data_IF_020507914176
#
_entry.id   IF_020507914176
#
_cell.length_a   1.000
_cell.length_b   1.000
_cell.length_c   1.000
_cell.angle_alpha   90.00
_cell.angle_beta   90.00
_cell.angle_gamma   90.00
#
_symmetry.space_group_name_H-M   'P 1'
#
loop_
_entity.id
_entity.type
_entity.pdbx_description
1 polymer ?
#
# COMPACT_ATOMS: atom_id res chain seq x y z
N UNK A 1 21.66 24.68 -15.31
CA UNK A 1 20.42 23.92 -15.36
C UNK A 1 19.87 22.81 -16.52
N UNK A 2 19.59 22.07 -16.13
CA UNK A 2 19.04 20.59 -17.33
C UNK A 2 17.41 21.19 -17.48
N UNK A 3 16.94 21.82 -16.67
CA UNK A 3 15.46 21.95 -16.88
C UNK A 3 14.58 20.76 -16.40
N UNK A 4 15.47 19.70 -15.45
CA UNK A 4 14.77 18.50 -15.46
C UNK A 4 14.24 18.34 -13.84
N UNK A 5 13.22 18.32 -13.75
CA UNK A 5 12.31 18.18 -12.32
C UNK A 5 13.33 17.72 -11.73
N UNK A 6 13.88 18.42 -10.54
CA UNK A 6 15.13 17.48 -9.77
C UNK A 6 14.51 16.48 -8.69
N UNK A 7 15.37 15.37 -8.32
CA UNK A 7 14.51 14.57 -7.27
C UNK A 7 14.35 15.23 -5.71
N UNK A 8 14.15 16.13 -5.67
CA UNK A 8 14.22 17.02 -4.54
C UNK A 8 12.46 16.68 -4.15
N UNK A 9 11.80 16.36 -4.62
CA UNK A 9 9.97 15.66 -4.07
C UNK A 9 10.62 14.36 -3.17
N UNK A 10 11.34 13.52 -3.74
CA UNK A 10 11.42 12.18 -3.18
C UNK A 10 12.34 12.23 -2.26
N UNK A 11 12.98 13.27 -1.96
CA UNK A 11 13.87 13.91 -0.35
C UNK A 11 13.16 14.59 0.80
N UNK A 12 12.07 14.22 0.62
CA UNK A 12 11.06 15.27 1.91
C UNK A 12 11.67 14.20 3.39
N UNK A 13 11.38 15.40 4.22
CA UNK A 13 11.47 14.55 5.62
C UNK A 13 10.15 14.06 5.95
N UNK A 14 10.01 12.14 6.23
CA UNK A 14 8.65 11.70 6.90
C UNK A 14 8.15 12.22 7.69
N UNK A 15 6.87 12.71 7.83
CA UNK A 15 6.12 13.41 8.75
C UNK A 15 5.89 12.29 9.71
N UNK A 16 6.65 12.46 10.91
CA UNK A 16 6.33 11.67 12.21
C UNK A 16 5.32 11.90 13.16
N UNK A 17 5.06 13.46 13.66
CA UNK A 17 4.38 13.61 14.69
C UNK A 17 3.59 15.20 14.36
N UNK A 18 2.85 15.40 14.95
CA UNK A 18 2.45 16.92 15.17
C UNK A 18 1.69 17.07 14.23
N UNK A 19 1.05 18.83 14.00
CA UNK A 19 0.20 19.08 13.06
C UNK A 19 0.74 20.12 12.34
N UNK A 20 1.71 20.37 12.34
CA UNK A 20 2.66 21.32 11.66
C UNK A 20 4.01 21.10 11.20
N UNK A 21 4.29 21.80 10.24
CA UNK A 21 6.06 21.36 9.55
C UNK A 21 6.83 21.71 11.08
N UNK A 22 8.22 21.14 11.01
CA UNK A 22 8.57 20.07 10.21
C UNK A 22 7.96 18.39 10.63
N UNK A 23 6.58 18.20 11.07
CA UNK A 23 5.90 16.83 11.63
C UNK A 23 6.69 16.00 12.54
N UNK A 24 7.24 17.22 13.69
CA UNK A 24 8.16 15.94 14.31
C UNK A 24 9.69 15.34 13.64
N UNK A 25 9.88 15.74 12.65
CA UNK A 25 11.41 15.44 12.03
C UNK A 25 12.90 16.50 12.66
N UNK A 26 13.38 15.81 13.18
CA UNK A 26 14.32 16.83 14.09
C UNK A 26 13.73 17.50 15.57
N UNK A 27 14.64 18.20 15.61
CA UNK A 27 14.74 18.77 17.35
C UNK A 27 13.74 19.97 16.71
N UNK A 28 12.94 20.40 15.86
CA UNK A 28 11.73 20.87 15.71
C UNK A 28 11.70 22.62 15.22
N UNK A 29 13.41 23.13 15.54
CA UNK A 29 13.48 24.67 15.47
C UNK A 29 14.13 24.99 14.23
N UNK A 30 14.32 24.30 13.49
CA UNK A 30 14.76 24.29 11.65
C UNK A 30 13.39 24.16 10.71
N UNK A 31 13.35 25.01 9.78
CA UNK A 31 12.98 24.78 8.66
C UNK A 31 13.44 23.63 7.68
N UNK A 32 12.65 22.88 7.43
CA UNK A 32 13.39 21.76 6.53
C UNK A 32 13.75 22.26 4.93
N UNK A 33 14.92 22.04 4.31
CA UNK A 33 15.27 22.32 2.85
C UNK A 33 14.41 22.58 2.07
N UNK A 34 13.00 21.11 2.23
CA UNK A 34 12.32 21.42 1.05
C UNK A 34 10.96 21.57 1.99
N UNK A 35 10.18 22.20 1.84
CA UNK A 35 8.66 22.74 2.26
C UNK A 35 7.62 21.31 2.36
N UNK A 36 7.23 21.02 3.58
CA UNK A 36 6.27 20.11 3.76
C UNK A 36 4.79 20.59 3.40
N UNK A 37 3.91 20.42 2.16
CA UNK A 37 2.61 20.47 2.74
C UNK A 37 1.50 20.88 3.97
N UNK A 38 0.72 21.77 4.60
CA UNK A 38 0.23 21.58 5.70
C UNK A 38 -1.22 20.26 5.76
N UNK A 39 -1.46 20.07 4.42
CA UNK A 39 -1.95 18.82 4.65
C UNK A 39 -1.95 17.37 5.11
N UNK A 40 0.15 17.13 4.85
CA UNK A 40 0.43 16.10 5.72
C UNK A 40 0.08 15.92 6.93
N UNK A 41 -0.39 16.98 7.87
CA UNK A 41 -0.76 16.54 8.76
C UNK A 41 -1.33 15.52 9.16
N UNK A 42 -2.28 14.67 8.38
CA UNK A 42 -2.91 13.67 8.33
C UNK A 42 -2.49 12.58 8.03
N UNK A 43 -1.41 12.56 7.45
CA UNK A 43 -0.42 11.63 6.76
C UNK A 43 1.13 11.21 7.58
N UNK A 44 0.83 11.73 9.12
CA UNK A 44 1.99 11.79 9.88
C UNK A 44 1.74 10.28 10.59
N UNK A 45 2.97 9.38 10.86
CA UNK A 45 2.61 8.25 11.72
C UNK A 45 2.25 8.24 12.91
N UNK A 46 1.52 9.31 13.78
CA UNK A 46 0.86 9.72 14.99
C UNK A 46 -0.75 9.55 14.73
N UNK A 47 -0.38 10.12 13.27
CA UNK A 47 -2.14 10.43 12.58
C UNK A 47 -2.58 8.85 12.26
N UNK A 48 -1.87 7.97 12.11
CA UNK A 48 -2.18 6.57 11.05
C UNK A 48 -1.61 5.91 11.68
N UNK A 49 -1.09 5.88 13.05
CA UNK A 49 -0.97 4.66 13.69
C UNK A 49 -2.58 4.24 14.47
N UNK A 50 -3.12 4.99 15.37
CA UNK A 50 -4.54 4.32 15.64
C UNK A 50 -6.04 4.27 14.20
N UNK A 51 -5.35 4.35 13.24
CA UNK A 51 -6.03 4.40 12.08
C UNK A 51 -6.51 3.42 11.36
N UNK A 52 -7.38 2.14 11.36
CA UNK A 52 -7.17 0.62 10.76
C UNK A 52 -6.92 0.79 9.13
N UNK A 53 -7.83 1.72 8.65
CA UNK A 53 -7.31 1.92 7.49
C UNK A 53 -6.38 2.53 6.22
N UNK A 54 -5.42 3.20 8.19
CA UNK A 54 -4.07 4.08 6.99
C UNK A 54 -3.48 3.19 6.34
N UNK A 55 -2.53 3.91 5.33
CA UNK A 55 -1.57 3.07 4.74
C UNK A 55 -0.49 2.16 5.74
N UNK A 56 0.08 2.91 7.05
CA UNK A 56 0.88 2.18 7.71
C UNK A 56 0.33 1.56 8.37
N UNK A 57 -1.70 1.19 8.81
CA UNK A 57 -1.53 -0.04 9.41
C UNK A 57 -1.73 -1.21 8.46
N UNK A 58 -2.09 -0.78 6.95
CA UNK A 58 -2.44 -1.97 5.70
C UNK A 58 -0.77 -2.56 6.06
N UNK A 59 -0.03 -1.66 5.62
CA UNK A 59 1.60 -2.42 5.40
C UNK A 59 1.89 -2.60 6.86
N UNK A 60 1.75 -3.18 7.94
CA UNK A 60 1.93 -3.42 9.29
C UNK A 60 1.22 -4.47 9.03
N UNK A 61 -0.04 -5.40 8.83
CA UNK A 61 -0.52 -6.19 8.30
C UNK A 61 -0.42 -6.94 7.48
N UNK A 62 0.24 -6.04 5.97
CA UNK A 62 0.70 -7.05 5.21
C UNK A 62 2.16 -7.31 5.45
N UNK A 63 3.07 -7.09 6.04
CA UNK A 63 4.29 -7.63 6.32
C UNK A 63 4.32 -8.42 7.65
N UNK A 64 3.22 -8.23 8.33
CA UNK A 64 2.67 -9.52 9.26
C UNK A 64 2.39 -10.57 8.50
N UNK A 65 1.40 -10.49 7.80
CA UNK A 65 0.83 -11.43 7.24
C UNK A 65 1.97 -12.31 6.58
N UNK A 66 2.61 -11.82 5.63
CA UNK A 66 3.94 -12.60 4.89
C UNK A 66 4.79 -12.99 5.36
N UNK A 67 5.26 -12.71 6.98
CA UNK A 67 5.79 -13.41 8.04
C UNK A 67 5.62 -14.80 8.35
N UNK A 68 4.07 -14.85 8.37
CA UNK A 68 3.43 -15.89 8.45
C UNK A 68 3.63 -17.15 7.77
N UNK A 69 3.48 -16.60 6.56
CA UNK A 69 3.32 -17.42 5.24
C UNK A 69 5.05 -18.53 5.27
N UNK A 70 4.69 -19.55 4.83
CA UNK A 70 5.89 -20.44 4.52
C UNK A 70 6.74 -19.68 3.20
N UNK A 71 8.13 -19.84 3.72
CA UNK A 71 9.33 -19.95 3.09
C UNK A 71 9.24 -20.68 1.55
N UNK A 72 8.29 -20.86 0.77
CA UNK A 72 7.98 -21.27 -0.83
C UNK A 72 8.73 -20.82 -1.43
N UNK A 73 8.93 -21.26 -3.01
CA UNK A 73 9.19 -20.74 -3.75
C UNK A 73 7.99 -20.13 -4.38
N UNK A 74 7.94 -18.88 -5.83
CA UNK A 74 6.93 -18.30 -6.61
C UNK A 74 7.15 -20.02 -7.50
N UNK A 75 5.94 -20.53 -7.55
CA UNK A 75 5.10 -21.45 -8.57
C UNK A 75 5.13 -21.02 -9.88
N UNK A 76 4.99 -19.77 -10.23
CA UNK A 76 3.92 -19.32 -11.26
C UNK A 76 3.95 -17.98 -11.22
N UNK A 77 3.80 -17.30 -13.05
CA UNK A 77 3.55 -15.69 -12.91
C UNK A 77 3.06 -16.19 -13.92
N UNK A 78 1.42 -15.36 -13.91
CA UNK A 78 0.99 -15.66 -15.56
C UNK A 78 0.00 -13.83 -15.54
N UNK A 79 0.18 -12.96 -16.67
CA UNK A 79 -0.90 -12.17 -16.94
C UNK A 79 -1.32 -12.12 -17.84
N UNK A 80 -2.77 -12.07 -17.90
CA UNK A 80 -3.76 -11.76 -18.95
C UNK A 80 -4.88 -10.54 -18.79
N UNK A 81 -4.22 -9.99 -19.64
CA UNK A 81 -5.16 -8.90 -20.64
C UNK A 81 -4.41 -8.07 -18.90
N UNK A 82 -5.35 -7.20 -18.16
CA UNK A 82 -4.81 -6.21 -16.77
C UNK A 82 -4.85 -6.72 -15.50
N UNK A 83 -4.91 -8.63 -15.83
CA UNK A 83 -4.90 -9.02 -14.25
C UNK A 83 -3.53 -9.67 -14.85
N UNK A 84 -2.97 -9.65 -13.01
CA UNK A 84 -1.54 -10.28 -12.81
C UNK A 84 -1.81 -11.29 -11.71
N UNK A 85 -1.41 -12.64 -11.79
CA UNK A 85 -1.64 -13.50 -10.75
C UNK A 85 0.11 -14.14 -10.68
N UNK A 86 0.09 -14.15 -9.62
CA UNK A 86 1.63 -14.74 -8.68
C UNK A 86 0.94 -15.68 -7.88
N UNK A 87 1.53 -17.05 -7.87
CA UNK A 87 1.44 -18.25 -6.73
C UNK A 87 2.52 -18.69 -6.20
N UNK A 88 2.86 -18.71 -4.88
CA UNK A 88 3.63 -19.00 -3.94
C UNK A 88 2.98 -19.77 -3.04
N UNK A 89 3.10 -21.59 -3.27
CA UNK A 89 2.80 -22.89 -2.88
C UNK A 89 1.50 -22.39 -2.38
N UNK A 90 0.61 -22.39 -1.37
CA UNK A 90 -0.93 -22.55 -1.09
C UNK A 90 -1.44 -20.49 -1.27
N UNK A 91 -0.20 -19.79 -1.34
CA UNK A 91 -0.74 -18.12 -1.64
C UNK A 91 -0.90 -17.65 -2.93
N UNK A 92 -1.75 -17.33 -3.02
CA UNK A 92 -2.14 -16.82 -4.70
C UNK A 92 -2.20 -15.02 -4.69
N UNK A 93 -1.57 -14.16 -5.26
CA UNK A 93 -1.77 -12.95 -5.35
C UNK A 93 -2.33 -12.59 -6.56
N UNK A 94 -3.62 -11.87 -6.71
CA UNK A 94 -4.12 -11.48 -7.95
C UNK A 94 -4.31 -9.98 -7.70
N UNK A 95 -3.59 -9.19 -8.35
CA UNK A 95 -3.64 -7.72 -9.22
C UNK A 95 -4.96 -7.58 -9.85
N UNK A 96 -5.68 -7.14 -10.17
CA UNK A 96 -6.39 -6.20 -11.51
C UNK A 96 -6.23 -5.03 -11.50
N UNK A 97 -5.41 -4.77 -12.43
CA UNK A 97 -4.83 -3.33 -12.56
C UNK A 97 -5.74 -2.85 -13.77
N UNK A 98 -6.91 -3.70 -14.46
CA UNK A 98 -7.95 -3.26 -15.11
C UNK A 98 -8.81 -2.37 -14.49
N UNK A 99 -9.83 -1.37 -15.38
CA UNK A 99 -11.12 -0.67 -15.20
C UNK A 99 -11.90 -1.03 -15.06
N UNK A 100 -12.56 -2.82 -14.89
CA UNK A 100 -13.33 -3.36 -14.64
C UNK A 100 -13.06 -4.43 -13.06
N UNK A 101 -14.46 -4.57 -12.41
CA UNK A 101 -13.89 -5.79 -11.55
C UNK A 101 -14.48 -6.92 -12.04
N UNK A 102 -13.53 -8.17 -11.64
CA UNK A 102 -13.00 -9.75 -12.36
C UNK A 102 -13.33 -10.36 -11.08
N UNK A 103 -13.77 -12.10 -10.94
CA UNK A 103 -14.32 -12.33 -10.23
C UNK A 103 -13.13 -12.92 -9.37
N UNK A 104 -13.48 -12.97 -7.81
CA UNK A 104 -12.36 -12.65 -6.52
C UNK A 104 -12.33 -14.63 -6.73
N UNK A 105 -10.67 -14.50 -6.76
CA UNK A 105 -10.12 -15.78 -6.47
C UNK A 105 -10.82 -16.54 -5.38
N UNK A 106 -11.13 -18.18 -5.34
CA UNK A 106 -11.52 -18.80 -4.28
C UNK A 106 -10.85 -19.01 -2.77
N UNK A 107 -10.69 -19.05 -1.98
CA UNK A 107 -9.81 -19.38 -0.91
C UNK A 107 -10.28 -18.43 -0.12
N UNK A 108 -9.35 -18.24 1.06
CA UNK A 108 -9.15 -17.55 2.55
C UNK A 108 -8.51 -16.49 1.92
N UNK A 109 -9.44 -15.16 2.27
CA UNK A 109 -8.83 -13.92 2.05
C UNK A 109 -8.17 -13.07 3.32
N UNK A 110 -6.59 -13.19 2.71
CA UNK A 110 -5.75 -12.81 4.04
C UNK A 110 -5.56 -11.48 4.20
N UNK A 111 -5.39 -10.85 2.83
CA UNK A 111 -5.15 -8.83 2.81
C UNK A 111 -5.84 -8.64 1.10
N UNK A 112 -6.19 -6.97 1.58
CA UNK A 112 -6.77 -6.91 0.13
C UNK A 112 -6.34 -5.38 0.30
N UNK A 113 -5.50 -4.76 -0.83
CA UNK A 113 -4.95 -3.51 -0.73
C UNK A 113 -5.92 -2.07 -0.49
N UNK A 114 -7.23 -2.73 -1.10
CA UNK A 114 -8.38 -1.20 -0.46
C UNK A 114 -9.85 -2.00 -0.41
N UNK A 115 -11.07 -1.48 -0.12
CA UNK A 115 -11.99 -2.13 0.56
C UNK A 115 -12.25 -3.15 -1.04
N UNK A 116 -13.68 -3.70 -0.85
CA UNK A 116 -13.60 -4.85 -2.05
C UNK A 116 -15.27 -4.55 -2.05
N UNK A 117 -15.99 -3.78 -1.56
CA UNK A 117 -17.22 -3.47 -1.57
C UNK A 117 -17.64 -1.95 -2.67
N UNK A 118 -16.54 -1.87 -3.44
CA UNK A 118 -16.73 -1.09 -4.80
C UNK A 118 -16.96 -1.79 -5.93
N UNK A 119 -17.26 -3.48 -5.67
CA UNK A 119 -17.36 -4.43 -6.49
C UNK A 119 -18.81 -4.93 -6.36
N UNK A 120 -19.94 -5.78 -7.24
CA UNK A 120 -20.69 -6.51 -7.02
C UNK A 120 -19.91 -8.06 -6.11
N UNK A 121 -20.61 -8.22 -4.88
CA UNK A 121 -20.29 -10.08 -4.03
C UNK A 121 -19.15 -10.92 -5.16
N UNK A 122 -18.66 -11.14 -4.53
CA UNK A 122 -17.79 -12.40 -4.99
C UNK A 122 -17.01 -11.55 -6.30
N UNK A 123 -16.52 -9.96 -6.51
CA UNK A 123 -15.62 -9.68 -7.32
C UNK A 123 -14.55 -8.67 -6.66
N UNK A 124 -13.57 -8.78 -7.26
CA UNK A 124 -12.34 -8.17 -7.08
C UNK A 124 -12.54 -6.82 -8.13
N UNK A 125 -12.54 -5.32 -7.54
CA UNK A 125 -12.45 -4.04 -7.71
C UNK A 125 -11.15 -3.98 -8.77
N UNK A 126 -11.47 -2.84 -9.72
CA UNK A 126 -10.94 -2.33 -10.70
C UNK A 126 -9.06 -1.63 -9.40
N UNK A 127 -8.00 -1.67 -9.73
CA UNK A 127 -6.95 -1.25 -9.04
C UNK A 127 -6.83 -1.73 -8.10
N UNK A 128 -7.09 -2.82 -7.42
CA UNK A 128 -7.29 -3.80 -6.23
C UNK A 128 -6.22 -4.61 -6.56
N UNK A 129 -5.97 -5.28 -5.72
CA UNK A 129 -4.87 -6.41 -4.90
C UNK A 129 -5.61 -7.23 -4.10
N UNK A 130 -5.48 -8.99 -4.38
CA UNK A 130 -6.27 -9.31 -3.01
C UNK A 130 -4.75 -10.86 -2.52
N UNK A 131 -4.68 -11.07 -1.65
CA UNK A 131 -3.66 -12.06 -1.13
C UNK A 131 -4.71 -13.15 -0.78
N UNK A 132 -4.86 -14.68 -1.03
CA UNK A 132 -5.76 -15.84 -0.81
C UNK A 132 -5.13 -16.93 -0.75
N UNK A 133 -5.13 -17.69 0.28
CA UNK A 133 -4.53 -19.00 0.83
C UNK A 133 -5.80 -19.70 0.29
N UNK A 134 -5.42 -21.00 -0.93
CA UNK A 134 -5.98 -21.96 -1.47
C UNK A 134 -6.00 -22.96 0.13
#
# INVERSE_FOLDING_TARGET
RTGQPGRDGCRVPIPWSGSAPPFGFGPGTGQPWIPQPDAWKTLTVQAQQDDPDSTLSFYRRALAARRSLPADEVSSVAADGDVLTVRRGALSVVVNCGSSPIPLPAGELLLASGPLDGAPAGHLPADTAVWVHA
#
